data_IF_137558472776
#
_entry.id   IF_137558472776
#
_cell.length_a   1.000
_cell.length_b   1.000
_cell.length_c   1.000
_cell.angle_alpha   90.00
_cell.angle_beta   90.00
_cell.angle_gamma   90.00
#
_symmetry.space_group_name_H-M   'P 1'
#
loop_
_entity.id
_entity.type
_entity.pdbx_description
1 polymer ?
#
# COMPACT_ATOMS: atom_id res chain seq x y z
N UNK A 1 33.76 -105.21 -5.83
CA UNK A 1 32.78 -104.86 -5.63
C UNK A 1 32.92 -103.72 -4.44
N UNK A 2 33.19 -104.04 -3.25
CA UNK A 2 33.47 -103.15 -2.58
C UNK A 2 34.15 -101.55 -2.44
N UNK A 3 35.48 -101.65 -3.13
CA UNK A 3 36.01 -100.69 -3.43
C UNK A 3 35.44 -99.42 -4.40
N UNK A 4 34.29 -100.15 -5.33
CA UNK A 4 33.42 -99.34 -5.89
C UNK A 4 32.46 -98.72 -5.26
N UNK A 5 32.02 -99.33 -4.61
CA UNK A 5 31.16 -98.66 -3.20
C UNK A 5 31.08 -97.54 -2.55
N UNK A 6 32.59 -98.08 -2.01
CA UNK A 6 33.16 -97.21 -1.31
C UNK A 6 33.20 -95.52 -2.20
N UNK A 7 33.92 -96.05 -3.02
CA UNK A 7 34.21 -94.42 -4.10
C UNK A 7 32.52 -93.79 -4.50
N UNK A 8 31.83 -94.70 -4.77
CA UNK A 8 30.32 -94.11 -5.16
C UNK A 8 29.75 -93.55 -3.60
N UNK A 9 29.72 -93.85 -2.35
CA UNK A 9 29.53 -93.34 -1.68
C UNK A 9 30.37 -92.15 -1.00
N UNK A 10 32.00 -92.16 -1.22
CA UNK A 10 32.84 -90.70 -1.24
C UNK A 10 32.17 -89.32 -2.39
N UNK A 11 32.24 -89.79 -3.12
CA UNK A 11 31.09 -88.84 -4.22
C UNK A 11 30.03 -88.00 -3.77
N UNK A 12 29.13 -89.61 -3.58
CA UNK A 12 28.15 -88.95 -3.01
C UNK A 12 28.13 -87.56 -1.49
N UNK A 13 29.30 -88.18 -0.55
CA UNK A 13 28.87 -87.46 0.48
C UNK A 13 30.02 -86.04 -0.11
N UNK A 14 30.96 -86.54 -0.80
CA UNK A 14 31.96 -84.81 -1.51
C UNK A 14 30.17 -83.96 -2.00
N UNK A 15 29.71 -84.42 -2.21
CA UNK A 15 28.53 -83.73 -3.48
C UNK A 15 27.73 -83.27 -2.09
N UNK A 16 27.07 -84.10 -1.75
CA UNK A 16 26.31 -83.78 -0.26
C UNK A 16 27.01 -82.64 0.67
N UNK A 17 28.12 -82.80 0.56
CA UNK A 17 29.43 -81.40 1.43
C UNK A 17 29.24 -80.20 0.71
N UNK A 18 29.17 -79.98 -0.67
CA UNK A 18 29.14 -78.86 -1.75
C UNK A 18 27.60 -78.33 -1.72
N UNK A 19 26.77 -79.30 -1.51
CA UNK A 19 25.41 -78.59 -1.28
C UNK A 19 25.38 -77.73 0.22
N UNK A 20 25.42 -78.15 0.53
CA UNK A 20 25.71 -77.65 2.24
C UNK A 20 26.40 -76.49 2.45
N UNK A 21 27.67 -76.58 1.74
CA UNK A 21 28.51 -75.33 1.62
C UNK A 21 27.36 -73.77 0.62
N UNK A 22 27.46 -74.71 -0.37
CA UNK A 22 26.51 -73.64 -1.46
C UNK A 22 24.77 -72.97 -0.48
N UNK A 23 24.17 -73.78 0.47
CA UNK A 23 23.35 -73.72 1.05
C UNK A 23 23.79 -72.88 2.23
N UNK A 24 24.73 -72.57 3.23
CA UNK A 24 25.33 -71.86 3.73
C UNK A 24 25.59 -70.71 3.91
N UNK A 25 26.74 -70.21 1.72
CA UNK A 25 26.39 -68.92 1.75
C UNK A 25 25.09 -68.55 1.33
N UNK A 26 24.13 -69.28 0.66
CA UNK A 26 22.75 -68.13 0.34
C UNK A 26 22.12 -68.13 2.02
N UNK A 27 22.15 -68.47 3.01
CA UNK A 27 21.57 -68.35 3.83
C UNK A 27 22.54 -67.24 4.53
N UNK A 28 23.43 -67.19 4.44
CA UNK A 28 24.33 -65.61 5.32
C UNK A 28 23.74 -64.82 4.23
N UNK A 29 23.72 -64.57 2.61
CA UNK A 29 23.45 -63.75 1.90
C UNK A 29 21.75 -63.43 2.36
N UNK A 30 20.96 -64.37 2.42
CA UNK A 30 19.55 -64.21 3.01
C UNK A 30 19.58 -63.09 4.29
N UNK A 31 20.30 -63.79 5.26
CA UNK A 31 20.68 -63.10 6.82
C UNK A 31 21.16 -61.98 6.27
N UNK A 32 22.06 -61.31 5.88
CA UNK A 32 22.48 -60.42 5.57
C UNK A 32 21.47 -59.29 5.06
N UNK A 33 20.11 -59.42 3.99
CA UNK A 33 19.45 -58.90 3.31
C UNK A 33 18.01 -58.54 4.38
N UNK A 34 18.01 -59.85 5.10
CA UNK A 34 16.70 -59.72 6.22
C UNK A 34 17.18 -58.77 7.35
N UNK A 35 18.46 -58.52 7.78
CA UNK A 35 19.27 -57.24 8.27
C UNK A 35 19.14 -56.11 7.85
N UNK A 36 19.14 -55.77 6.14
CA UNK A 36 19.24 -54.44 5.90
C UNK A 36 17.43 -54.44 5.56
N UNK A 37 16.58 -54.99 5.38
CA UNK A 37 15.52 -54.74 5.67
C UNK A 37 14.52 -54.59 6.84
N UNK A 38 15.27 -55.25 8.05
CA UNK A 38 14.79 -54.60 8.96
C UNK A 38 14.91 -53.47 9.78
N UNK A 39 16.27 -52.70 8.91
CA UNK A 39 16.95 -51.53 9.65
C UNK A 39 15.85 -50.24 8.28
N UNK A 40 15.70 -50.42 8.01
CA UNK A 40 14.90 -49.95 6.73
C UNK A 40 13.41 -50.38 7.52
N UNK A 41 12.98 -50.86 7.93
CA UNK A 41 11.77 -51.11 8.27
C UNK A 41 11.07 -50.24 9.67
N UNK A 42 12.38 -50.09 10.72
CA UNK A 42 12.26 -49.11 11.27
C UNK A 42 12.94 -48.11 11.08
N UNK A 43 13.21 -47.66 10.35
CA UNK A 43 13.49 -46.34 9.97
C UNK A 43 11.85 -45.33 9.57
N UNK A 44 11.22 -46.59 8.54
CA UNK A 44 10.26 -45.90 7.73
C UNK A 44 8.75 -46.35 8.69
N UNK A 45 9.11 -47.06 10.09
CA UNK A 45 8.37 -46.89 10.69
C UNK A 45 8.41 -45.71 11.87
N UNK A 46 9.31 -44.76 11.98
CA UNK A 46 9.89 -43.81 12.81
C UNK A 46 9.52 -42.74 12.15
N UNK A 47 9.35 -42.68 10.68
CA UNK A 47 8.55 -41.74 10.13
C UNK A 47 7.06 -40.99 10.03
N UNK A 48 6.68 -42.92 9.68
CA UNK A 48 5.60 -42.92 9.57
C UNK A 48 4.86 -42.96 11.31
N UNK A 49 5.45 -42.97 12.39
CA UNK A 49 5.20 -42.20 13.22
C UNK A 49 5.01 -40.70 13.71
N UNK A 50 5.87 -40.02 13.05
CA UNK A 50 6.53 -38.68 12.83
C UNK A 50 5.06 -38.02 12.07
N UNK A 51 4.63 -38.56 11.02
CA UNK A 51 3.82 -37.81 10.10
C UNK A 51 2.76 -37.54 10.69
N UNK A 52 2.03 -37.83 11.72
CA UNK A 52 0.63 -37.12 12.10
C UNK A 52 1.09 -35.64 12.79
N UNK A 53 2.33 -35.71 13.34
CA UNK A 53 2.49 -34.64 14.40
C UNK A 53 2.96 -33.38 13.25
N UNK A 54 3.83 -33.93 12.01
CA UNK A 54 3.80 -32.95 10.81
C UNK A 54 2.50 -32.37 10.17
N UNK A 55 1.67 -33.69 10.33
CA UNK A 55 0.12 -33.49 9.47
C UNK A 55 -0.85 -31.97 10.57
N UNK A 56 -0.39 -32.34 11.92
CA UNK A 56 -0.80 -31.01 12.82
C UNK A 56 -0.47 -29.94 12.62
N UNK A 57 0.98 -29.98 12.64
CA UNK A 57 1.71 -28.47 12.56
C UNK A 57 1.21 -27.35 11.24
N UNK A 58 0.94 -28.58 10.46
CA UNK A 58 0.68 -28.05 8.97
C UNK A 58 -0.89 -27.53 9.26
N UNK A 59 -1.56 -28.33 9.53
CA UNK A 59 -3.38 -27.48 9.80
C UNK A 59 -3.10 -26.52 10.79
N UNK A 60 -1.84 -26.39 11.71
CA UNK A 60 -2.11 -25.37 12.87
C UNK A 60 -1.20 -24.39 12.20
N UNK A 61 -0.46 -24.13 11.06
CA UNK A 61 0.21 -22.93 10.14
C UNK A 61 -0.64 -22.54 9.13
N UNK A 62 -1.94 -23.45 8.59
CA UNK A 62 -2.88 -22.95 7.75
C UNK A 62 -3.59 -21.99 8.45
N UNK A 63 -4.24 -22.49 9.52
CA UNK A 63 -5.16 -21.71 10.34
C UNK A 63 -4.33 -20.33 10.57
N UNK A 64 -3.36 -20.17 11.40
CA UNK A 64 -2.70 -18.88 11.69
C UNK A 64 -2.33 -17.84 10.29
N UNK A 65 -2.05 -18.74 8.93
CA UNK A 65 -2.13 -18.08 8.15
C UNK A 65 -3.71 -17.40 7.63
N UNK A 66 -4.33 -18.29 7.54
CA UNK A 66 -5.61 -17.52 6.78
C UNK A 66 -6.12 -16.38 8.28
N UNK A 67 -5.62 -16.72 9.29
CA UNK A 67 -6.20 -15.68 10.51
C UNK A 67 -5.53 -14.10 10.38
N UNK A 68 -4.22 -14.45 10.05
CA UNK A 68 -3.13 -13.51 9.58
C UNK A 68 -3.22 -12.51 8.03
N UNK A 69 -4.02 -13.05 7.05
CA UNK A 69 -4.49 -12.79 5.73
C UNK A 69 -5.27 -12.22 6.07
N UNK A 70 -6.63 -12.41 7.00
CA UNK A 70 -7.73 -12.01 7.25
C UNK A 70 -6.92 -10.57 7.91
N UNK A 71 -6.82 -10.39 9.12
CA UNK A 71 -6.48 -9.51 9.96
C UNK A 71 -5.35 -8.24 8.89
N UNK A 72 -4.51 -8.56 7.79
CA UNK A 72 -4.43 -7.76 6.91
C UNK A 72 -5.36 -7.05 6.06
N UNK A 73 -6.28 -7.60 6.06
CA UNK A 73 -7.27 -7.15 5.11
C UNK A 73 -8.10 -6.05 5.21
N UNK A 74 -8.44 -6.36 6.77
CA UNK A 74 -9.23 -5.50 7.67
C UNK A 74 -8.42 -4.45 8.04
N UNK A 75 -7.00 -4.43 8.37
CA UNK A 75 -6.29 -3.36 8.21
C UNK A 75 -5.93 -2.30 7.07
N UNK A 76 -5.98 -3.13 5.97
CA UNK A 76 -5.77 -2.28 4.67
C UNK A 76 -7.28 -1.44 4.37
N UNK A 77 -8.35 -1.97 4.88
CA UNK A 77 -9.16 -1.12 4.40
C UNK A 77 -9.55 0.00 5.67
N UNK A 78 -9.22 -0.36 6.79
CA UNK A 78 -9.40 0.95 8.10
C UNK A 78 -8.50 2.18 7.21
N UNK A 79 -7.08 1.42 7.03
CA UNK A 79 -6.24 2.40 6.09
C UNK A 79 -6.59 3.48 4.72
N UNK A 80 -7.37 2.85 3.86
CA UNK A 80 -8.51 3.22 2.75
C UNK A 80 -9.67 4.06 3.36
N UNK A 81 -10.48 3.83 4.34
CA UNK A 81 -11.44 4.65 4.79
C UNK A 81 -10.70 5.54 5.22
N UNK A 82 -9.58 6.26 6.63
CA UNK A 82 -8.62 6.98 7.05
C UNK A 82 -8.58 7.78 5.92
N UNK A 83 -7.78 7.18 4.59
CA UNK A 83 -7.37 7.87 3.54
C UNK A 83 -8.62 8.51 2.82
N UNK A 84 -9.26 8.45 3.16
CA UNK A 84 -10.89 8.90 2.07
C UNK A 84 -11.37 10.01 3.15
N UNK A 85 -11.27 9.48 4.53
CA UNK A 85 -11.61 10.86 5.12
C UNK A 85 -10.91 12.26 5.50
N UNK A 86 -9.79 11.89 5.46
CA UNK A 86 -8.74 12.70 5.47
C UNK A 86 -8.13 13.38 3.92
N UNK A 87 -8.89 12.83 3.11
CA UNK A 87 -8.97 13.44 1.87
C UNK A 87 -10.36 14.12 1.77
N UNK A 88 -11.32 14.00 1.97
CA UNK A 88 -12.64 14.74 2.07
C UNK A 88 -12.31 16.04 3.00
N UNK A 89 -11.76 15.55 4.30
CA UNK A 89 -11.86 16.50 5.09
C UNK A 89 -10.27 17.89 4.76
N UNK A 90 -9.33 17.56 4.00
CA UNK A 90 -9.07 18.32 4.03
C UNK A 90 -9.48 19.52 2.33
N UNK A 91 -10.32 18.42 1.18
CA UNK A 91 -10.99 19.05 0.55
C UNK A 91 -11.84 20.58 1.09
N UNK A 92 -12.31 19.96 1.74
CA UNK A 92 -13.73 20.91 3.04
C UNK A 92 -13.06 21.99 3.32
N UNK A 93 -11.90 21.80 3.75
CA UNK A 93 -11.22 22.77 4.69
C UNK A 93 -10.47 23.98 3.33
N UNK A 94 -10.28 23.27 2.19
CA UNK A 94 -9.59 24.61 1.30
C UNK A 94 -11.43 25.48 0.40
N UNK A 95 -12.11 24.65 0.51
CA UNK A 95 -13.48 24.93 0.12
C UNK A 95 -14.07 26.43 1.07
N UNK A 96 -13.20 25.92 2.76
CA UNK A 96 -14.45 26.83 3.55
C UNK A 96 -13.34 28.09 3.36
N UNK A 97 -11.64 27.84 3.16
CA UNK A 97 -10.76 28.68 3.43
C UNK A 97 -11.21 29.71 2.26
N UNK A 98 -11.49 29.32 0.91
CA UNK A 98 -11.75 30.01 -0.54
C UNK A 98 -13.41 30.93 0.35
N UNK A 99 -14.44 30.48 0.77
CA UNK A 99 -15.52 30.83 0.93
C UNK A 99 -15.04 32.02 2.05
N UNK A 100 -13.85 31.91 3.19
CA UNK A 100 -13.85 32.95 4.07
C UNK A 100 -12.60 33.93 3.51
N UNK A 101 -12.22 33.66 2.50
CA UNK A 101 -10.99 34.69 1.93
C UNK A 101 -12.01 36.70 0.98
N UNK A 102 -12.90 36.52 1.06
CA UNK A 102 -14.33 37.71 1.01
C UNK A 102 -14.64 38.12 2.72
N UNK A 103 -14.40 37.53 3.68
CA UNK A 103 -14.98 37.52 4.87
C UNK A 103 -13.72 38.45 5.57
N UNK A 104 -12.58 37.38 5.84
CA UNK A 104 -12.00 38.04 6.77
C UNK A 104 -11.65 39.58 6.32
N UNK A 105 -11.43 40.67 7.22
CA UNK A 105 -11.08 42.04 7.02
C UNK A 105 -9.52 41.55 6.57
N UNK A 106 -9.34 42.11 5.51
CA UNK A 106 -8.43 42.12 4.75
C UNK A 106 -7.25 43.16 5.78
N UNK A 107 -6.35 42.75 5.97
CA UNK A 107 -5.34 43.38 7.14
C UNK A 107 -4.37 44.44 5.89
N UNK A 108 -4.84 45.47 5.70
CA UNK A 108 -4.40 46.60 4.87
C UNK A 108 -2.87 46.66 4.91
N UNK A 109 -2.14 46.49 3.98
CA UNK A 109 -0.39 46.35 4.30
C UNK A 109 -0.28 48.11 4.76
N UNK A 110 0.87 48.38 5.03
CA UNK A 110 0.98 49.63 5.69
C UNK A 110 2.34 50.26 4.17
N UNK A 111 1.91 51.47 3.52
CA UNK A 111 2.24 51.90 2.77
C UNK A 111 3.96 51.55 2.94
N UNK A 112 4.61 52.22 4.29
CA UNK A 112 5.46 52.22 4.45
C UNK A 112 6.51 51.05 4.41
N UNK A 113 5.57 49.97 4.59
CA UNK A 113 6.01 48.26 4.78
C UNK A 113 6.28 47.90 3.23
N UNK A 114 5.72 48.37 2.15
CA UNK A 114 5.98 48.02 0.48
C UNK A 114 6.92 48.63 -0.17
N UNK A 115 7.80 48.03 -0.59
CA UNK A 115 8.53 48.86 -1.51
C UNK A 115 8.39 48.20 -3.04
N UNK A 116 8.08 47.50 -3.36
CA UNK A 116 7.53 46.89 -4.82
C UNK A 116 6.10 46.40 -5.25
N UNK A 117 5.43 46.39 -6.23
CA UNK A 117 4.16 46.19 -6.14
C UNK A 117 4.36 44.53 -5.94
N UNK A 118 2.96 44.31 -5.52
CA UNK A 118 2.77 42.65 -5.26
C UNK A 118 2.35 41.78 -6.73
N UNK A 119 1.91 42.72 -7.58
CA UNK A 119 1.38 41.63 -9.04
C UNK A 119 2.45 41.80 -10.02
N UNK A 120 3.73 42.76 -9.76
CA UNK A 120 4.67 42.29 -11.28
C UNK A 120 6.38 42.74 -10.44
N UNK A 121 5.88 43.20 -9.22
CA UNK A 121 7.49 43.48 -7.95
C UNK A 121 8.34 44.32 -8.77
N UNK A 122 7.76 45.04 -9.48
CA UNK A 122 8.80 46.63 -10.06
C UNK A 122 8.46 47.48 -8.82
N UNK A 123 9.85 48.21 -8.25
CA UNK A 123 9.74 49.14 -7.31
C UNK A 123 8.73 50.25 -7.83
N UNK A 124 8.19 50.57 -6.42
CA UNK A 124 7.55 52.25 -6.34
C UNK A 124 8.51 53.05 -6.19
N UNK A 125 7.97 54.39 -7.35
CA UNK A 125 8.72 55.39 -7.35
C UNK A 125 7.63 56.95 -7.07
N UNK A 126 8.25 57.98 -7.05
CA UNK A 126 7.32 59.47 -7.12
C UNK A 126 6.33 59.02 -8.35
N UNK A 127 6.70 58.02 -9.61
CA UNK A 127 5.78 58.53 -10.76
C UNK A 127 5.02 57.22 -10.84
N UNK A 128 5.62 55.99 -9.72
CA UNK A 128 4.79 54.98 -9.60
C UNK A 128 4.57 54.60 -8.49
N UNK A 129 2.72 55.20 -8.08
CA UNK A 129 2.54 55.12 -6.80
C UNK A 129 1.34 54.29 -6.21
N UNK A 130 1.65 53.68 -5.42
CA UNK A 130 0.92 52.99 -4.21
C UNK A 130 -0.43 52.60 -4.31
N UNK A 131 -1.20 51.61 -4.13
CA UNK A 131 -2.64 51.74 -4.37
C UNK A 131 -3.48 50.20 -4.08
N UNK A 132 -3.89 50.42 -3.03
CA UNK A 132 -4.12 49.28 -2.20
C UNK A 132 -6.05 48.17 -3.10
N UNK A 133 -5.47 46.97 -2.90
CA UNK A 133 -6.38 46.55 -3.18
C UNK A 133 -7.87 46.32 -2.21
N UNK A 134 -8.90 46.76 -2.68
CA UNK A 134 -10.25 46.86 -1.57
C UNK A 134 -10.36 45.26 -0.89
N UNK A 135 -10.05 44.38 -1.34
CA UNK A 135 -10.22 42.87 -1.46
C UNK A 135 -9.37 42.52 -0.57
N UNK A 136 -8.38 41.97 -1.15
CA UNK A 136 -6.86 41.31 0.11
C UNK A 136 -6.00 42.39 0.75
N UNK A 137 -6.12 43.93 0.62
CA UNK A 137 -5.85 44.63 1.41
C UNK A 137 -3.79 44.92 1.04
N UNK A 138 -3.66 44.31 0.11
CA UNK A 138 -2.10 44.79 -0.38
C UNK A 138 -2.06 45.89 -1.51
N UNK A 139 -0.83 46.01 -1.63
CA UNK A 139 -0.48 46.99 -2.39
C UNK A 139 0.16 46.87 -3.78
N UNK A 140 -0.35 47.78 -4.82
CA UNK A 140 -0.19 47.44 -6.52
C UNK A 140 0.31 48.31 -7.05
N UNK A 141 0.77 48.62 -8.06
CA UNK A 141 0.86 49.81 -9.15
C UNK A 141 -0.64 50.02 -9.77
N UNK A 142 -0.64 50.68 -10.48
CA UNK A 142 -2.40 50.98 -11.54
C UNK A 142 -1.95 50.09 -12.21
N UNK A 143 -1.22 49.80 -13.03
CA UNK A 143 -1.48 49.04 -14.30
C UNK A 143 -1.79 46.90 -13.65
N UNK A 144 -0.98 47.07 -12.16
CA UNK A 144 -1.96 45.72 -11.21
C UNK A 144 -3.24 45.58 -11.04
N UNK A 145 -3.83 46.86 -10.93
CA UNK A 145 -5.04 46.88 -9.58
C UNK A 145 -6.21 47.86 -10.56
N UNK A 146 -5.86 47.70 -11.77
CA UNK A 146 -6.89 48.68 -12.71
C UNK A 146 -8.65 48.71 -12.46
N UNK A 147 -8.93 47.47 -12.35
CA UNK A 147 -9.65 47.04 -12.52
C UNK A 147 -10.58 47.52 -11.15
N UNK A 148 -12.25 47.43 -11.65
CA UNK A 148 -13.00 47.75 -9.60
C UNK A 148 -14.36 47.15 -9.89
N UNK A 149 -14.56 46.39 -9.34
CA UNK A 149 -15.79 45.51 -8.60
C UNK A 149 -16.47 46.14 -7.39
N UNK A 150 -18.02 45.52 -7.74
CA UNK A 150 -18.82 45.73 -6.41
C UNK A 150 -18.18 44.76 -5.45
N UNK A 151 -18.18 44.71 -4.23
CA UNK A 151 -17.59 43.93 -3.13
C UNK A 151 -18.89 44.07 -1.69
N UNK A 152 -18.91 43.13 -1.45
CA UNK A 152 -20.06 43.32 -0.09
C UNK A 152 -19.90 44.73 0.96
N UNK A 153 -18.80 44.74 1.07
CA UNK A 153 -18.35 45.90 2.07
C UNK A 153 -18.24 47.12 1.22
N UNK A 154 -18.84 47.42 0.14
CA UNK A 154 -18.12 48.72 -0.10
C UNK A 154 -19.69 48.86 -1.07
N UNK A 155 -20.49 50.05 -0.84
CA UNK A 155 -21.60 51.07 -1.48
C UNK A 155 -20.91 51.13 -3.24
N UNK A 156 -20.15 51.86 -3.42
CA UNK A 156 -20.13 51.80 -4.94
C UNK A 156 -18.65 51.11 -5.21
N UNK A 157 -18.46 50.59 -6.61
CA UNK A 157 -17.21 49.53 -7.32
C UNK A 157 -16.21 50.25 -6.72
N UNK A 158 -14.96 49.22 -6.17
CA UNK A 158 -13.64 49.54 -5.69
C UNK A 158 -12.99 49.19 -6.31
N UNK A 159 -11.80 49.51 -6.38
CA UNK A 159 -10.39 49.44 -6.93
C UNK A 159 -9.61 47.93 -6.19
N UNK A 160 -9.61 46.66 -7.11
CA UNK A 160 -8.97 45.16 -6.94
C UNK A 160 -7.92 44.69 -7.82
N UNK A 161 -7.25 44.01 -7.09
CA UNK A 161 -5.73 43.77 -7.94
C UNK A 161 -6.59 42.74 -9.02
N UNK A 162 -5.69 42.41 -10.16
CA UNK A 162 -5.58 41.38 -11.32
C UNK A 162 -6.38 40.19 -10.49
N UNK A 163 -5.36 39.52 -9.39
CA UNK A 163 -5.98 38.33 -8.70
C UNK A 163 -7.70 37.99 -8.57
N UNK A 164 -7.43 39.33 -7.32
CA UNK A 164 -9.21 39.56 -6.67
C UNK A 164 -10.25 39.58 -8.07
N UNK A 165 -9.94 40.61 -9.45
CA UNK A 165 -10.78 40.38 -10.17
C UNK A 165 -11.10 39.34 -10.70
N UNK A 166 -10.34 38.34 -11.06
CA UNK A 166 -10.75 37.21 -11.73
C UNK A 166 -11.29 36.46 -10.55
N UNK A 167 -10.83 36.25 -9.75
CA UNK A 167 -11.83 35.62 -8.90
C UNK A 167 -13.04 35.91 -8.28
N UNK A 168 -13.34 36.88 -8.08
CA UNK A 168 -14.73 37.37 -7.89
C UNK A 168 -15.71 37.70 -9.37
N UNK A 169 -15.04 37.88 -9.69
CA UNK A 169 -15.57 37.63 -11.28
C UNK A 169 -16.06 35.89 -11.89
N UNK A 170 -14.92 35.01 -11.57
CA UNK A 170 -15.60 33.81 -11.31
C UNK A 170 -16.63 33.25 -10.60
N UNK A 171 -16.86 34.13 -9.45
CA UNK A 171 -17.96 33.49 -8.57
C UNK A 171 -19.42 34.14 -8.69
N UNK A 172 -19.22 35.67 -9.45
CA UNK A 172 -20.60 36.08 -10.09
C UNK A 172 -21.15 35.04 -11.53
N UNK A 173 -20.45 34.38 -11.25
CA UNK A 173 -20.78 33.84 -12.78
C UNK A 173 -21.50 32.25 -12.28
N UNK A 174 -20.59 31.56 -11.38
CA UNK A 174 -21.27 30.45 -10.68
C UNK A 174 -22.71 30.89 -10.01
N UNK A 175 -22.70 31.64 -8.91
CA UNK A 175 -24.12 32.27 -8.87
C UNK A 175 -25.21 32.27 -9.66
N UNK A 176 -24.80 32.57 -11.00
CA UNK A 176 -25.90 32.89 -12.20
C UNK A 176 -26.23 31.66 -12.44
N UNK A 177 -25.69 30.66 -12.63
CA UNK A 177 -26.51 29.07 -12.94
C UNK A 177 -26.98 28.23 -11.95
N UNK A 178 -26.49 28.56 -10.92
CA UNK A 178 -27.95 28.05 -9.90
C UNK A 178 -29.17 28.91 -9.71
N UNK A 179 -29.32 30.02 -10.07
CA UNK A 179 -30.58 30.87 -10.32
C UNK A 179 -31.65 30.56 -11.15
N UNK A 180 -30.94 30.15 -12.22
CA UNK A 180 -31.86 28.87 -13.35
C UNK A 180 -32.30 27.79 -12.78
N UNK A 181 -32.14 27.48 -11.83
CA UNK A 181 -32.42 25.91 -11.80
C UNK A 181 -33.66 25.73 -10.64
N UNK A 182 -33.81 27.07 -9.79
CA UNK A 182 -35.06 27.52 -9.19
C UNK A 182 -36.60 28.18 -9.74
N UNK A 183 -36.05 28.69 -10.87
CA UNK A 183 -37.23 29.23 -11.50
C UNK A 183 -38.09 28.09 -12.55
N UNK A 184 -38.16 26.70 -12.72
CA UNK A 184 -38.31 25.36 -13.16
C UNK A 184 -39.47 24.87 -12.23
N UNK A 185 -39.74 25.06 -11.31
CA UNK A 185 -41.08 24.54 -10.67
C UNK A 185 -42.47 25.36 -10.25
#
# INVERSE_FOLDING_TARGET
MLRNELASKTDEYMHTLNVLSQKQEELSMANEKLNKLRRTNLELKEKVMRMPVVEQELADLRVNFEYTTRKLEDYEKALEELGGHLSESKLRMVELKEELLPLSDAQWEKDADVDNCKGCNVQFTVSRRKHHCRNCGSIYCNACSDARVKLPSNAKPARVCLTCYNLLRSRQNSTLTETSSLNSI
#
